data_IF_535031739798
#
_entry.id   IF_535031739798
#
_cell.length_a   1.000
_cell.length_b   1.000
_cell.length_c   1.000
_cell.angle_alpha   90.00
_cell.angle_beta   90.00
_cell.angle_gamma   90.00
#
_symmetry.space_group_name_H-M   'P 1'
#
loop_
_entity.id
_entity.type
_entity.pdbx_description
1 polymer ?
#
# COMPACT_ATOMS: atom_id res chain seq x y z
N UNK A 1 37.71 18.03 -53.59
CA UNK A 1 36.83 17.39 -52.81
C UNK A 1 35.83 18.28 -51.55
N UNK A 2 34.29 18.14 -51.32
CA UNK A 2 34.01 19.14 -50.80
C UNK A 2 33.60 18.63 -49.71
N UNK A 3 33.90 19.35 -48.45
CA UNK A 3 33.94 18.86 -46.96
C UNK A 3 32.18 19.19 -46.40
N UNK A 4 32.25 17.83 -46.08
CA UNK A 4 30.31 17.86 -45.47
C UNK A 4 30.44 18.73 -44.69
N UNK A 5 29.14 19.51 -44.64
CA UNK A 5 28.46 20.92 -43.44
C UNK A 5 27.94 20.38 -42.38
N UNK A 6 28.53 20.60 -41.08
CA UNK A 6 27.83 20.29 -40.13
C UNK A 6 26.68 20.13 -39.77
N UNK A 7 25.47 21.03 -40.44
CA UNK A 7 24.22 21.07 -40.23
C UNK A 7 23.73 19.63 -40.99
N UNK A 8 23.86 18.66 -41.71
CA UNK A 8 23.21 18.21 -42.86
C UNK A 8 23.27 16.89 -41.35
N UNK A 9 24.06 16.61 -40.73
CA UNK A 9 24.78 15.02 -39.36
C UNK A 9 23.41 15.49 -38.13
N UNK A 10 23.43 16.90 -37.50
CA UNK A 10 22.49 16.94 -37.08
C UNK A 10 20.93 16.67 -37.58
N UNK A 11 20.56 16.95 -38.47
CA UNK A 11 19.22 16.96 -38.68
C UNK A 11 18.81 15.54 -38.76
N UNK A 12 20.26 14.67 -39.45
CA UNK A 12 19.54 13.58 -40.06
C UNK A 12 19.65 12.29 -38.52
N UNK A 13 20.17 12.63 -37.71
CA UNK A 13 20.06 12.47 -35.98
C UNK A 13 18.94 12.51 -35.18
N UNK A 14 18.88 13.71 -35.84
CA UNK A 14 17.53 13.86 -34.93
C UNK A 14 16.14 13.71 -36.03
N UNK A 15 16.14 13.78 -37.23
CA UNK A 15 15.28 12.47 -37.70
C UNK A 15 15.07 11.11 -37.20
N UNK A 16 16.15 10.58 -37.75
CA UNK A 16 16.32 9.35 -37.18
C UNK A 16 16.04 8.82 -35.26
N UNK A 17 16.05 10.17 -34.38
CA UNK A 17 15.40 9.89 -33.00
C UNK A 17 14.05 10.10 -32.84
N UNK A 18 13.55 10.55 -33.66
CA UNK A 18 12.00 10.71 -34.05
C UNK A 18 11.15 9.62 -34.30
N UNK A 19 11.54 9.02 -35.48
CA UNK A 19 11.18 7.80 -36.22
C UNK A 19 11.67 7.13 -35.31
N UNK A 20 12.63 6.15 -34.93
CA UNK A 20 12.47 5.42 -33.51
C UNK A 20 12.11 5.52 -32.54
N UNK A 21 11.41 6.84 -31.87
CA UNK A 21 10.65 7.03 -30.88
C UNK A 21 9.19 7.33 -30.89
N UNK A 22 8.45 7.37 -32.79
CA UNK A 22 7.76 7.13 -33.33
C UNK A 22 7.66 5.47 -33.27
N UNK A 23 8.29 4.73 -33.39
CA UNK A 23 8.33 3.39 -33.97
C UNK A 23 8.15 2.52 -32.59
N UNK A 24 8.36 3.04 -31.77
CA UNK A 24 8.61 2.39 -30.33
C UNK A 24 6.84 2.76 -29.43
N UNK A 25 6.84 4.26 -29.62
CA UNK A 25 5.71 4.42 -29.16
C UNK A 25 4.28 3.72 -30.55
N UNK A 26 4.21 3.73 -31.57
CA UNK A 26 3.40 2.45 -32.56
C UNK A 26 3.36 1.58 -31.89
N UNK A 27 4.58 0.52 -31.54
CA UNK A 27 4.44 -0.86 -31.11
C UNK A 27 4.01 -0.76 -29.45
N UNK A 28 3.93 -0.29 -28.91
CA UNK A 28 3.38 0.07 -27.01
C UNK A 28 1.94 0.29 -27.67
N UNK A 29 1.34 1.67 -28.62
CA UNK A 29 -0.07 1.15 -28.94
C UNK A 29 -0.68 0.19 -29.66
N UNK A 30 -0.05 -0.45 -30.54
CA UNK A 30 -0.59 -2.05 -31.12
C UNK A 30 -0.24 -3.19 -30.12
N UNK A 31 0.45 -3.14 -29.07
CA UNK A 31 0.95 -4.07 -28.00
C UNK A 31 0.07 -3.62 -27.14
N UNK A 32 -0.70 -2.62 -26.67
CA UNK A 32 -1.50 -2.30 -25.24
C UNK A 32 -3.12 -2.81 -26.15
N UNK A 33 -3.22 -4.11 -25.16
CA UNK A 33 -4.87 -4.53 -24.96
C UNK A 33 -5.52 -3.11 -25.29
N UNK A 34 -6.13 -3.20 -26.68
CA UNK A 34 -7.59 -2.20 -26.62
C UNK A 34 -8.74 -2.83 -25.29
N UNK A 35 -9.20 -1.33 -25.13
CA UNK A 35 -10.05 -1.52 -23.98
C UNK A 35 -11.43 -2.69 -24.28
N UNK A 36 -11.56 -2.88 -25.77
CA UNK A 36 -12.60 -3.81 -25.79
C UNK A 36 -12.82 -5.14 -25.47
N UNK A 37 -11.58 -5.91 -25.27
CA UNK A 37 -11.35 -7.02 -24.74
C UNK A 37 -11.91 -7.42 -23.15
N UNK A 38 -12.43 -6.43 -22.73
CA UNK A 38 -12.96 -6.19 -21.11
C UNK A 38 -14.22 -6.29 -21.13
N UNK A 39 -15.18 -6.00 -22.25
CA UNK A 39 -16.21 -6.36 -21.92
C UNK A 39 -17.13 -6.99 -22.98
N UNK A 40 -16.51 -8.00 -24.11
CA UNK A 40 -16.85 -9.41 -24.31
C UNK A 40 -16.40 -11.09 -23.67
N UNK A 41 -16.60 -11.10 -22.27
CA UNK A 41 -16.72 -12.11 -21.75
C UNK A 41 -18.37 -12.88 -22.65
N UNK A 42 -18.86 -12.35 -23.18
CA UNK A 42 -20.04 -13.42 -23.98
C UNK A 42 -19.96 -14.53 -23.58
N UNK A 43 -20.20 -15.33 -23.10
CA UNK A 43 -20.70 -16.67 -23.02
C UNK A 43 -20.47 -17.63 -24.38
N UNK A 44 -19.64 -18.04 -24.73
CA UNK A 44 -19.56 -18.73 -25.79
C UNK A 44 -20.14 -20.06 -24.73
N UNK A 45 -21.07 -20.49 -25.08
CA UNK A 45 -21.49 -21.50 -24.98
C UNK A 45 -20.92 -23.24 -25.86
N UNK A 46 -19.64 -23.59 -25.27
CA UNK A 46 -19.04 -24.91 -26.26
C UNK A 46 -19.22 -26.14 -25.23
N UNK A 47 -20.07 -26.46 -25.91
CA UNK A 47 -20.66 -28.04 -25.47
C UNK A 47 -19.69 -29.12 -25.60
N UNK A 48 -19.81 -30.52 -24.87
CA UNK A 48 -18.65 -31.45 -24.77
C UNK A 48 -18.10 -31.58 -23.84
N UNK A 49 -17.35 -32.52 -22.91
CA UNK A 49 -17.99 -33.95 -23.14
C UNK A 49 -18.04 -34.59 -21.52
N UNK A 50 -19.01 -35.31 -21.05
CA UNK A 50 -18.96 -36.17 -20.11
C UNK A 50 -17.78 -37.18 -19.95
N UNK A 51 -16.53 -37.01 -18.66
CA UNK A 51 -15.28 -37.77 -18.74
C UNK A 51 -15.83 -38.08 -17.00
N UNK A 52 -15.44 -39.67 -16.89
CA UNK A 52 -15.55 -40.79 -16.17
C UNK A 52 -15.37 -40.37 -14.78
N UNK A 53 -15.88 -41.54 -12.88
CA UNK A 53 -16.26 -40.32 -12.34
C UNK A 53 -14.58 -41.30 -11.72
N UNK A 54 -13.79 -40.33 -11.13
CA UNK A 54 -12.71 -40.78 -10.24
C UNK A 54 -13.18 -41.10 -8.71
N UNK A 55 -12.87 -42.35 -8.10
CA UNK A 55 -13.47 -42.43 -6.84
C UNK A 55 -12.58 -41.31 -5.55
N UNK A 56 -13.95 -40.88 -5.01
CA UNK A 56 -13.35 -39.83 -4.24
C UNK A 56 -13.15 -40.59 -2.76
N UNK A 57 -12.01 -40.04 -2.17
CA UNK A 57 -12.00 -40.79 -1.11
C UNK A 57 -12.95 -40.05 0.13
N UNK A 58 -14.13 -40.28 0.35
CA UNK A 58 -15.40 -39.39 1.30
C UNK A 58 -14.72 -39.33 3.06
N UNK A 59 -13.70 -38.36 3.12
CA UNK A 59 -14.11 -38.35 4.31
C UNK A 59 -14.76 -37.19 5.41
N UNK A 60 -16.20 -37.64 4.87
CA UNK A 60 -17.48 -36.95 5.31
C UNK A 60 -17.10 -37.27 6.91
N UNK A 61 -17.01 -36.32 7.55
CA UNK A 61 -17.16 -36.58 9.17
C UNK A 61 -18.58 -36.62 9.10
N UNK A 62 -19.11 -36.95 9.95
CA UNK A 62 -20.79 -36.76 10.41
C UNK A 62 -21.09 -35.84 11.40
N UNK A 63 -22.19 -34.39 10.61
CA UNK A 63 -22.59 -33.78 11.30
C UNK A 63 -21.69 -32.19 10.54
N UNK A 64 -21.10 -32.61 9.92
CA UNK A 64 -20.72 -30.85 9.41
C UNK A 64 -21.06 -30.92 7.65
N UNK A 65 -21.89 -29.49 8.00
CA UNK A 65 -22.71 -29.53 6.57
C UNK A 65 -21.50 -28.50 5.76
N UNK A 66 -21.54 -29.53 4.31
CA UNK A 66 -20.60 -29.40 3.42
C UNK A 66 -20.47 -27.72 2.97
N UNK A 67 -19.48 -27.36 2.45
CA UNK A 67 -19.24 -25.78 2.25
C UNK A 67 -19.87 -25.42 0.79
N UNK A 68 -21.35 -25.00 0.68
CA UNK A 68 -21.72 -23.94 -0.39
C UNK A 68 -20.67 -23.16 -1.18
N UNK A 69 -20.47 -23.56 -2.79
CA UNK A 69 -19.94 -22.80 -3.47
C UNK A 69 -19.47 -21.40 -3.10
N UNK A 70 -18.01 -21.31 -3.90
CA UNK A 70 -17.50 -19.64 -3.21
C UNK A 70 -18.44 -18.43 -3.97
N UNK A 71 -18.57 -17.66 -2.25
CA UNK A 71 -19.28 -16.38 -2.48
C UNK A 71 -20.36 -15.98 -1.39
N UNK A 72 -20.69 -16.64 -0.40
CA UNK A 72 -21.39 -16.77 0.71
C UNK A 72 -20.68 -17.02 2.38
N UNK A 73 -19.84 -16.23 2.95
CA UNK A 73 -19.76 -16.24 4.31
C UNK A 73 -21.06 -15.95 5.24
N UNK A 74 -21.48 -17.02 5.82
CA UNK A 74 -22.63 -16.81 6.81
C UNK A 74 -21.97 -15.82 7.74
N UNK A 75 -22.09 -15.01 8.34
CA UNK A 75 -21.97 -14.58 9.83
C UNK A 75 -22.76 -14.54 10.94
N UNK A 76 -23.12 -15.32 12.13
CA UNK A 76 -24.00 -15.18 12.76
C UNK A 76 -23.28 -14.59 14.17
N UNK A 77 -23.98 -13.12 14.50
CA UNK A 77 -23.93 -12.74 15.88
C UNK A 77 -25.01 -12.35 16.61
N UNK A 78 -25.11 -13.27 17.85
CA UNK A 78 -26.04 -13.06 18.54
C UNK A 78 -26.86 -13.39 18.33
N UNK A 79 -27.63 -15.08 17.33
CA UNK A 79 -28.11 -15.96 17.15
C UNK A 79 -29.19 -15.53 16.55
N UNK A 80 -28.85 -13.82 15.89
CA UNK A 80 -30.07 -13.80 14.60
C UNK A 80 -28.82 -14.21 13.29
N UNK A 81 -30.01 -14.65 12.19
CA UNK A 81 -29.54 -14.78 10.63
C UNK A 81 -29.54 -13.50 9.81
N UNK A 82 -27.93 -12.72 9.62
CA UNK A 82 -28.48 -11.24 8.71
C UNK A 82 -28.01 -11.83 6.97
N UNK A 83 -28.96 -12.22 6.32
CA UNK A 83 -29.22 -12.69 5.19
C UNK A 83 -28.39 -10.94 4.37
N UNK A 84 -27.07 -11.21 4.21
CA UNK A 84 -26.67 -9.49 3.52
C UNK A 84 -26.80 -10.30 1.91
N UNK A 85 -28.33 -9.34 1.55
CA UNK A 85 -28.77 -9.24 0.61
C UNK A 85 -27.87 -8.01 -0.23
N UNK A 86 -26.94 -7.95 -0.70
CA UNK A 86 -26.54 -7.08 -1.56
C UNK A 86 -27.17 -6.38 -2.78
N UNK A 87 -28.92 -6.03 -2.38
CA UNK A 87 -29.52 -5.31 -3.06
C UNK A 87 -30.42 -4.19 -2.76
N UNK A 88 -29.95 -2.84 -2.65
CA UNK A 88 -29.97 -2.05 -2.68
C UNK A 88 -31.17 -0.54 -1.35
N UNK A 89 -30.29 -0.31 -0.58
CA UNK A 89 -30.82 0.88 0.19
C UNK A 89 -29.59 2.07 -0.17
N UNK A 90 -29.94 3.18 -0.74
CA UNK A 90 -29.35 4.66 -0.44
C UNK A 90 -28.70 4.99 0.89
N UNK A 91 -27.39 4.80 1.18
CA UNK A 91 -26.59 4.99 2.13
C UNK A 91 -25.40 5.09 1.75
N UNK A 92 -24.67 6.54 2.07
CA UNK A 92 -23.21 6.81 1.99
C UNK A 92 -22.49 5.65 2.45
N UNK A 93 -21.81 5.21 1.10
CA UNK A 93 -21.09 3.84 1.96
C UNK A 93 -20.95 3.04 0.65
N UNK A 94 -20.23 3.63 -0.46
CA UNK A 94 -19.43 2.74 -1.39
C UNK A 94 -18.70 1.43 -0.64
N UNK A 95 -19.25 0.56 -1.02
CA UNK A 95 -17.96 -0.45 -1.38
C UNK A 95 -17.01 0.07 -2.36
N UNK A 96 -15.95 0.10 -1.66
CA UNK A 96 -14.76 0.65 -2.71
C UNK A 96 -14.38 -0.72 -3.81
N UNK A 97 -14.37 -0.47 -5.12
CA UNK A 97 -14.14 -1.42 -5.92
C UNK A 97 -12.90 -1.46 -5.15
N UNK A 98 -11.69 -3.27 -5.37
CA UNK A 98 -10.52 -2.68 -4.79
C UNK A 98 -9.64 -2.13 -5.89
N UNK A 99 -9.67 -2.03 -6.82
CA UNK A 99 -9.40 -1.18 -8.18
C UNK A 99 -9.30 0.55 -7.68
N UNK A 100 -10.43 0.57 -7.20
CA UNK A 100 -10.66 2.27 -6.33
C UNK A 100 -9.70 2.38 -5.27
N UNK A 101 -9.77 1.25 -5.02
CA UNK A 101 -9.36 1.42 -3.39
C UNK A 101 -7.60 1.61 -3.22
N UNK A 102 -7.00 1.04 -4.36
CA UNK A 102 -5.51 0.72 -4.89
C UNK A 102 -5.36 2.19 -5.52
N UNK A 103 -6.44 2.62 -6.47
CA UNK A 103 -5.94 4.32 -7.35
C UNK A 103 -5.77 5.17 -6.01
N UNK A 104 -6.77 5.04 -5.14
CA UNK A 104 -6.73 6.16 -4.02
C UNK A 104 -5.60 6.47 -3.18
N UNK A 105 -5.27 4.87 -2.86
CA UNK A 105 -3.79 5.09 -1.94
C UNK A 105 -2.39 5.36 -2.70
N UNK A 106 -2.96 5.28 -4.53
CA UNK A 106 -1.61 5.54 -4.78
C UNK A 106 -1.85 6.98 -5.12
N UNK A 107 -2.71 7.62 -5.59
CA UNK A 107 -3.08 9.11 -5.46
C UNK A 107 -2.56 9.91 -4.10
N UNK A 108 -3.55 9.23 -3.13
CA UNK A 108 -2.92 9.87 -1.96
C UNK A 108 -1.30 9.64 -1.38
N UNK A 109 -0.54 8.59 -1.87
CA UNK A 109 0.49 8.77 -1.54
C UNK A 109 1.35 10.13 -2.18
N UNK A 110 1.14 9.68 -3.44
CA UNK A 110 1.64 11.41 -4.45
C UNK A 110 0.93 12.63 -3.96
N UNK A 111 0.20 12.79 -3.48
CA UNK A 111 -0.54 14.64 -3.02
C UNK A 111 0.39 14.33 -1.72
N UNK A 112 0.43 13.54 -0.50
CA UNK A 112 1.10 13.45 0.65
C UNK A 112 2.57 13.69 0.54
N UNK A 113 3.56 13.36 -0.80
CA UNK A 113 4.92 13.55 -0.89
C UNK A 113 5.14 14.94 -1.40
N UNK A 114 4.07 15.44 -2.39
CA UNK A 114 4.19 16.50 -2.38
C UNK A 114 3.80 17.39 -1.53
N UNK A 115 3.11 17.45 -0.20
CA UNK A 115 2.49 18.42 0.73
C UNK A 115 3.84 18.52 1.77
N UNK A 116 4.44 16.68 1.74
CA UNK A 116 5.30 16.85 2.97
C UNK A 116 6.35 15.61 2.30
N UNK A 117 7.32 16.28 2.03
CA UNK A 117 8.66 15.47 1.28
C UNK A 117 8.97 14.52 2.14
N UNK A 118 9.80 13.85 1.54
CA UNK A 118 10.74 13.08 2.25
C UNK A 118 12.22 13.48 2.52
N UNK A 119 12.14 14.70 2.40
CA UNK A 119 13.16 16.09 2.95
C UNK A 119 12.77 15.81 4.84
N UNK A 120 11.77 15.85 4.78
CA UNK A 120 11.11 15.79 6.62
C UNK A 120 11.72 14.38 7.04
N UNK A 121 12.49 14.31 7.80
CA UNK A 121 12.24 12.94 8.09
C UNK A 121 11.40 12.61 9.68
N UNK A 122 10.67 11.21 10.12
CA UNK A 122 10.53 11.15 11.55
C UNK A 122 9.90 12.26 11.91
N UNK A 123 9.95 12.75 13.01
CA UNK A 123 9.01 13.44 13.77
C UNK A 123 8.32 14.66 12.85
N UNK A 124 8.99 15.23 12.16
CA UNK A 124 8.80 16.44 11.30
C UNK A 124 7.86 16.33 10.43
N UNK A 125 8.23 15.03 8.99
CA UNK A 125 7.23 14.20 8.69
C UNK A 125 5.87 14.47 9.12
N UNK A 126 6.12 12.89 10.12
CA UNK A 126 5.02 12.90 11.11
C UNK A 126 3.90 14.49 11.44
N UNK A 127 4.64 15.03 11.78
CA UNK A 127 3.98 16.53 12.28
C UNK A 127 2.91 16.87 10.81
N UNK A 128 4.05 17.49 9.97
CA UNK A 128 3.50 17.76 8.65
C UNK A 128 1.85 16.77 8.20
N UNK A 129 1.87 15.94 8.41
CA UNK A 129 0.93 14.53 7.39
C UNK A 129 -0.31 14.51 8.54
N UNK A 130 0.25 14.99 9.86
CA UNK A 130 -1.27 15.17 11.10
C UNK A 130 -2.08 16.38 10.53
N UNK A 131 -1.40 17.83 10.47
CA UNK A 131 -1.66 19.03 9.90
C UNK A 131 -2.25 19.00 8.38
N UNK A 132 -1.29 17.84 7.47
CA UNK A 132 -2.23 17.48 6.58
C UNK A 132 -3.31 17.17 5.98
N UNK A 133 -3.63 16.05 7.11
CA UNK A 133 -4.80 15.05 7.12
C UNK A 133 -6.42 15.31 6.81
N UNK A 134 -5.74 16.46 7.34
CA UNK A 134 -7.98 16.98 7.31
C UNK A 134 -8.14 17.68 6.07
N UNK A 135 -7.01 17.78 5.34
CA UNK A 135 -6.88 19.09 4.13
C UNK A 135 -7.24 18.08 2.94
N UNK A 136 -7.01 16.52 3.54
CA UNK A 136 -6.75 15.65 2.14
C UNK A 136 -7.97 14.71 1.80
N UNK A 137 -8.35 14.26 0.65
CA UNK A 137 -9.50 13.70 0.16
C UNK A 137 -10.01 12.68 1.21
N UNK A 138 -11.57 12.03 1.82
CA UNK A 138 -11.79 11.18 2.58
C UNK A 138 -11.13 9.97 2.57
N UNK A 139 -10.82 9.59 1.04
CA UNK A 139 -10.37 8.31 1.46
C UNK A 139 -8.83 8.16 1.89
N UNK A 140 -8.10 9.31 1.63
CA UNK A 140 -6.98 9.37 1.75
C UNK A 140 -6.79 9.50 3.30
N UNK A 141 -7.44 10.27 4.09
CA UNK A 141 -7.64 10.69 5.74
C UNK A 141 -7.85 9.27 6.27
N UNK A 142 -8.49 8.09 5.58
CA UNK A 142 -8.84 7.09 6.02
C UNK A 142 -7.30 6.50 6.47
N UNK A 143 -6.72 6.40 4.92
CA UNK A 143 -5.15 5.53 4.71
C UNK A 143 -4.31 6.24 5.92
N UNK A 144 -4.36 7.65 5.94
CA UNK A 144 -3.44 8.28 6.95
C UNK A 144 -3.52 8.20 8.25
N UNK A 145 -4.90 8.14 8.78
CA UNK A 145 -5.12 7.56 9.67
C UNK A 145 -4.42 6.36 10.49
N UNK A 146 -4.79 5.14 9.22
CA UNK A 146 -4.65 3.77 10.08
C UNK A 146 -2.45 3.96 9.62
N UNK A 147 -2.31 4.89 8.93
CA UNK A 147 -0.45 4.95 9.13
C UNK A 147 -0.32 5.48 10.01
N UNK A 148 -0.82 6.83 11.04
CA UNK A 148 -0.89 7.89 12.32
C UNK A 148 -0.77 6.62 13.27
N UNK A 149 -1.73 5.79 13.37
CA UNK A 149 -1.68 4.63 14.31
C UNK A 149 -0.58 3.87 14.78
N UNK A 150 -0.16 3.11 13.16
CA UNK A 150 0.77 2.05 13.30
C UNK A 150 1.93 3.02 13.42
N UNK A 151 2.50 3.90 13.35
CA UNK A 151 3.74 4.89 13.73
C UNK A 151 3.59 5.74 15.17
N UNK A 152 1.90 5.82 15.78
CA UNK A 152 2.36 6.00 17.08
C UNK A 152 2.94 4.89 18.51
N UNK A 153 2.61 3.81 17.86
CA UNK A 153 2.97 2.02 18.42
C UNK A 153 4.25 2.28 18.15
N UNK A 154 5.35 2.30 17.16
CA UNK A 154 6.45 2.93 17.28
C UNK A 154 6.94 3.73 17.77
N UNK A 155 6.59 5.17 18.42
CA UNK A 155 6.88 5.94 19.11
C UNK A 155 6.69 6.12 20.47
N UNK A 156 5.69 5.28 21.28
CA UNK A 156 5.26 4.66 22.50
C UNK A 156 6.44 5.54 23.28
N UNK A 157 7.30 5.05 23.09
CA UNK A 157 8.63 4.97 24.11
C UNK A 157 9.00 6.88 24.16
N UNK A 158 8.90 7.85 23.06
CA UNK A 158 9.25 9.45 23.05
C UNK A 158 8.58 9.51 24.41
N UNK A 159 6.92 9.46 24.95
CA UNK A 159 6.54 10.13 26.37
C UNK A 159 7.30 9.89 27.58
N UNK A 160 7.20 8.29 27.47
CA UNK A 160 8.15 8.11 28.72
C UNK A 160 9.54 8.12 29.01
N UNK A 161 10.10 8.07 27.97
CA UNK A 161 11.49 8.40 27.51
C UNK A 161 12.43 9.81 27.86
N UNK A 162 10.91 10.82 27.77
CA UNK A 162 11.47 12.41 27.87
C UNK A 162 12.69 12.82 28.46
N UNK A 163 12.56 12.10 29.81
CA UNK A 163 13.60 12.73 30.97
C UNK A 163 14.99 12.40 30.65
N UNK A 164 14.55 10.82 30.35
CA UNK A 164 15.53 9.70 29.75
C UNK A 164 16.80 10.15 28.37
N UNK A 165 16.18 10.96 27.45
CA UNK A 165 16.63 11.45 26.33
C UNK A 165 17.13 12.30 26.91
N UNK A 166 16.80 13.35 27.98
CA UNK A 166 17.25 14.88 28.07
C UNK A 166 18.73 14.10 29.20
N UNK A 167 18.41 12.94 29.15
CA UNK A 167 19.90 12.74 30.37
C UNK A 167 20.70 11.91 29.21
N UNK A 168 20.69 11.07 28.78
CA UNK A 168 21.35 10.21 27.72
C UNK A 168 21.61 10.84 26.45
N UNK A 169 20.80 11.12 25.85
CA UNK A 169 20.29 11.31 24.16
C UNK A 169 20.16 12.77 23.51
N UNK A 170 20.82 13.73 24.43
CA UNK A 170 20.81 15.26 24.30
C UNK A 170 21.20 15.35 22.99
N UNK A 171 22.57 15.04 22.48
CA UNK A 171 23.31 15.09 21.30
C UNK A 171 22.37 14.43 19.93
N UNK A 172 21.80 13.09 19.94
CA UNK A 172 21.43 12.93 18.76
C UNK A 172 20.05 13.17 18.05
N UNK A 173 20.30 13.66 17.00
CA UNK A 173 19.18 13.98 16.15
C UNK A 173 18.14 13.64 16.05
N UNK A 174 17.00 14.07 16.14
CA UNK A 174 16.00 13.58 15.61
C UNK A 174 15.37 13.11 14.74
N UNK A 175 15.76 11.72 14.58
CA UNK A 175 15.62 11.09 12.87
C UNK A 175 15.77 9.80 12.85
N UNK A 176 15.48 8.93 11.92
CA UNK A 176 15.32 7.39 11.73
C UNK A 176 15.51 6.40 13.04
N UNK A 177 15.16 6.90 13.82
CA UNK A 177 15.16 5.95 15.14
C UNK A 177 16.23 5.78 15.68
N UNK A 178 17.18 6.97 15.26
CA UNK A 178 18.17 6.94 16.48
C UNK A 178 18.26 7.26 17.56
N UNK A 179 17.40 8.39 17.71
CA UNK A 179 16.80 8.30 19.44
C UNK A 179 16.42 6.87 20.42
N UNK A 180 15.70 5.95 19.40
CA UNK A 180 15.55 4.72 19.80
C UNK A 180 17.18 3.73 20.63
N UNK A 181 17.69 3.71 19.20
CA UNK A 181 19.17 3.31 19.19
C UNK A 181 19.98 4.01 20.69
N UNK A 182 19.73 4.90 21.00
CA UNK A 182 20.48 5.50 21.77
C UNK A 182 19.89 5.04 23.30
N UNK A 183 18.52 5.65 23.53
CA UNK A 183 17.82 4.60 24.64
C UNK A 183 17.78 3.26 24.63
N UNK A 184 17.98 2.71 23.77
CA UNK A 184 18.47 1.25 23.93
C UNK A 184 19.79 0.45 24.09
N UNK A 185 21.02 1.62 23.95
CA UNK A 185 22.25 1.61 24.39
C UNK A 185 22.17 2.19 25.94
N UNK A 186 21.37 2.81 26.30
CA UNK A 186 21.55 3.21 27.26
C UNK A 186 20.16 2.61 28.47
N UNK A 187 19.84 1.37 27.84
CA UNK A 187 18.29 0.50 28.84
C UNK A 187 18.55 -0.11 29.80
N UNK A 188 20.16 0.18 30.26
CA UNK A 188 20.30 0.07 31.48
C UNK A 188 20.56 1.21 33.09
N UNK A 189 20.41 2.40 31.85
CA UNK A 189 20.64 3.61 33.08
C UNK A 189 19.44 3.99 32.98
N UNK A 190 18.79 3.71 31.57
CA UNK A 190 17.00 4.92 31.45
C UNK A 190 15.94 4.57 32.82
N UNK A 191 14.96 5.08 33.25
CA UNK A 191 14.26 4.96 34.47
C UNK A 191 13.37 3.41 33.49
N UNK A 192 12.87 2.79 34.97
CA UNK A 192 11.86 1.53 34.50
C UNK A 192 10.69 1.92 33.67
N UNK A 193 10.19 3.14 33.51
CA UNK A 193 8.89 3.23 32.81
C UNK A 193 9.33 3.55 31.56
N UNK A 194 10.63 4.18 31.12
CA UNK A 194 11.00 3.96 29.66
C UNK A 194 11.75 2.73 29.79
N UNK A 195 12.24 2.23 30.10
CA UNK A 195 12.71 0.64 29.67
C UNK A 195 11.15 -0.32 29.19
N UNK A 196 10.71 -0.18 30.33
CA UNK A 196 9.12 -0.97 29.65
C UNK A 196 8.86 -0.80 28.64
N UNK A 197 8.89 0.46 28.12
CA UNK A 197 8.26 0.66 26.94
C UNK A 197 9.09 0.66 25.51
N UNK A 198 10.70 0.29 25.84
CA UNK A 198 11.73 0.30 25.00
C UNK A 198 11.29 -1.80 24.48
N UNK A 199 11.38 -1.34 23.20
CA UNK A 199 11.06 -2.81 22.02
C UNK A 199 12.48 -3.91 22.52
N UNK A 200 11.89 -4.78 23.16
CA UNK A 200 12.36 -5.99 23.58
C UNK A 200 13.18 -6.61 22.09
N UNK A 201 13.81 -6.03 21.01
CA UNK A 201 14.45 -6.68 20.17
C UNK A 201 14.14 -5.86 18.84
N UNK A 202 15.61 -5.77 18.67
CA UNK A 202 15.86 -5.55 16.44
C UNK A 202 15.86 -3.84 16.38
N UNK A 203 16.98 -3.47 16.23
CA UNK A 203 17.76 -2.57 15.31
C UNK A 203 19.28 -3.37 15.08
N UNK A 204 19.14 -4.49 15.07
CA UNK A 204 20.49 -4.96 14.22
C UNK A 204 20.36 -4.73 12.73
N UNK A 205 20.24 -3.60 12.05
CA UNK A 205 20.44 -3.89 10.68
C UNK A 205 21.94 -3.37 10.49
N UNK A 206 22.56 -4.51 10.87
CA UNK A 206 24.06 -4.87 10.36
C UNK A 206 24.63 -4.82 9.41
N UNK A 207 24.76 -3.87 8.00
CA UNK A 207 25.41 -4.29 6.89
C UNK A 207 24.60 -5.01 5.87
#
# INVERSE_FOLDING_TARGET
MPKPSPSSSRLTAILVTIIGLGLVWGLVWANMPTKDQLHASAVSSRSMKVAPPTPALDLSIPGVPAPDAPGSHRVVVNGAEIIQSEQGVRGAGVALDPRTKQIAEMKCEAELQQACPDSLQGEGRRRCIERRAKQLPSLCQSVIRQQLVRWKEHSGHALACAEDVKRFCREVPSGEGQMLQCLQDHAQDVSDGCYATLPKGALTLRN
#
